data_IF_574253066434
#
_entry.id   IF_574253066434
#
_cell.length_a   1.000
_cell.length_b   1.000
_cell.length_c   1.000
_cell.angle_alpha   90.00
_cell.angle_beta   90.00
_cell.angle_gamma   90.00
#
_symmetry.space_group_name_H-M   'P 1'
#
loop_
_entity.id
_entity.type
_entity.pdbx_description
1 polymer ?
#
# COMPACT_ATOMS: atom_id res chain seq x y z
N UNK A 1 18.96 -0.58 -25.46
CA UNK A 1 18.78 0.38 -26.99
C UNK A 1 19.74 1.42 -27.05
N UNK A 2 21.06 1.44 -26.63
CA UNK A 2 21.71 2.30 -26.81
C UNK A 2 21.83 3.70 -26.43
N UNK A 3 20.78 3.97 -25.73
CA UNK A 3 20.28 5.61 -25.07
C UNK A 3 21.69 5.83 -24.55
N UNK A 4 21.76 7.28 -23.89
CA UNK A 4 21.81 7.56 -22.77
C UNK A 4 21.63 7.80 -21.34
N UNK A 5 22.25 7.41 -20.47
CA UNK A 5 21.40 7.47 -19.14
C UNK A 5 22.16 7.69 -17.59
N UNK A 6 22.27 8.81 -17.38
CA UNK A 6 22.02 9.39 -16.45
C UNK A 6 21.10 9.70 -15.10
N UNK A 7 21.64 9.05 -13.85
CA UNK A 7 20.55 8.88 -12.91
C UNK A 7 21.57 9.77 -11.74
N UNK A 8 20.65 10.62 -10.68
CA UNK A 8 21.27 10.73 -9.65
C UNK A 8 19.97 10.37 -8.67
N UNK A 9 20.48 9.86 -7.35
CA UNK A 9 19.57 9.30 -6.24
C UNK A 9 19.64 9.91 -4.98
N UNK A 10 18.47 10.12 -4.50
CA UNK A 10 18.39 10.75 -2.97
C UNK A 10 17.75 9.69 -1.61
N UNK A 11 18.15 9.20 -1.22
CA UNK A 11 17.85 8.46 -0.36
C UNK A 11 17.18 9.73 1.11
N UNK A 12 16.46 9.53 1.87
CA UNK A 12 15.38 10.20 2.92
C UNK A 12 16.63 10.42 4.35
N UNK A 13 17.39 11.07 4.87
CA UNK A 13 17.67 10.62 5.81
C UNK A 13 16.91 10.17 7.31
N UNK A 14 15.57 10.28 7.05
CA UNK A 14 15.28 9.34 7.84
C UNK A 14 14.89 7.70 7.39
N UNK A 15 15.10 7.46 8.77
CA UNK A 15 14.95 5.91 8.68
C UNK A 15 13.97 5.33 8.53
N UNK A 16 12.62 6.12 8.61
CA UNK A 16 11.23 5.48 7.94
C UNK A 16 10.63 6.74 7.53
N UNK A 17 9.67 7.07 6.87
CA UNK A 17 9.00 8.43 5.75
C UNK A 17 9.93 9.40 5.23
N UNK A 18 11.10 9.08 5.58
CA UNK A 18 11.97 10.59 4.44
C UNK A 18 11.76 10.37 3.26
N UNK A 19 11.34 12.35 2.82
CA UNK A 19 10.97 11.56 1.12
C UNK A 19 12.40 11.34 0.03
N UNK A 20 12.07 10.48 -0.67
CA UNK A 20 13.23 10.12 -1.24
C UNK A 20 12.69 10.64 -2.84
N UNK A 21 13.69 10.68 -3.88
CA UNK A 21 13.78 10.91 -4.97
C UNK A 21 14.49 10.51 -5.94
N UNK A 22 14.58 10.14 -7.08
CA UNK A 22 15.33 9.62 -8.58
C UNK A 22 15.22 10.76 -9.44
N UNK A 23 16.08 11.35 -9.89
CA UNK A 23 16.47 11.96 -11.14
C UNK A 23 17.10 10.90 -12.27
N UNK A 24 15.95 11.18 -13.28
CA UNK A 24 16.67 9.87 -14.50
C UNK A 24 16.59 10.79 -15.77
N UNK A 25 17.38 10.81 -16.60
CA UNK A 25 18.07 11.52 -17.77
C UNK A 25 18.25 10.56 -18.76
N UNK A 26 17.02 10.68 -19.96
CA UNK A 26 17.57 9.82 -21.02
C UNK A 26 17.81 10.59 -22.51
N UNK A 27 18.80 10.04 -23.20
CA UNK A 27 18.97 11.25 -24.09
C UNK A 27 19.29 10.08 -25.45
N UNK A 28 19.38 10.04 -26.70
CA UNK A 28 19.40 9.08 -28.08
C UNK A 28 21.30 8.96 -27.72
N UNK A 29 21.68 9.79 -27.14
CA UNK A 29 23.30 9.44 -27.04
C UNK A 29 23.81 9.75 -25.55
N UNK A 30 24.45 9.40 -25.32
CA UNK A 30 25.44 9.81 -23.51
C UNK A 30 25.77 10.97 -23.79
N UNK A 31 26.00 11.43 -24.75
CA UNK A 31 26.96 13.15 -24.84
C UNK A 31 26.01 14.14 -25.08
N UNK A 32 24.92 13.70 -25.59
CA UNK A 32 23.58 14.70 -25.28
C UNK A 32 23.46 14.95 -23.85
N UNK A 33 23.86 14.47 -22.30
CA UNK A 33 23.41 14.57 -21.03
C UNK A 33 24.64 15.45 -20.46
N UNK A 34 24.35 16.64 -20.31
CA UNK A 34 25.24 17.45 -19.69
C UNK A 34 25.38 17.93 -17.79
N UNK A 35 24.26 17.45 -17.58
CA UNK A 35 23.68 17.52 -16.17
C UNK A 35 22.90 15.99 -15.58
N UNK A 36 23.43 15.77 -14.08
CA UNK A 36 23.15 15.16 -13.47
C UNK A 36 21.91 14.77 -12.89
N UNK A 37 21.23 16.51 -12.69
CA UNK A 37 20.14 16.28 -12.18
C UNK A 37 19.06 16.92 -13.17
N UNK A 38 17.30 16.61 -13.03
CA UNK A 38 16.69 17.41 -13.86
C UNK A 38 16.15 18.71 -13.73
N UNK A 39 16.66 19.87 -14.60
CA UNK A 39 16.21 21.06 -13.86
C UNK A 39 14.96 21.44 -13.80
N UNK A 40 14.81 22.94 -12.89
CA UNK A 40 13.68 23.64 -13.08
C UNK A 40 12.76 23.71 -13.88
N UNK A 41 11.44 23.26 -13.89
CA UNK A 41 10.74 22.99 -15.15
C UNK A 41 10.90 22.46 -16.57
N UNK A 42 12.13 21.47 -16.40
CA UNK A 42 12.32 20.37 -17.03
C UNK A 42 11.73 19.31 -16.69
N UNK A 43 10.88 18.64 -15.87
CA UNK A 43 10.71 17.45 -16.16
C UNK A 43 9.72 17.21 -17.02
N UNK A 44 10.17 16.21 -18.10
CA UNK A 44 8.93 15.67 -18.80
C UNK A 44 8.00 14.49 -18.34
N UNK A 45 8.29 13.98 -17.34
CA UNK A 45 7.45 12.78 -16.86
C UNK A 45 7.59 13.00 -15.15
N UNK A 46 7.23 12.93 -14.39
CA UNK A 46 7.24 12.43 -12.91
C UNK A 46 6.04 11.32 -12.27
N UNK A 47 6.74 10.22 -11.95
CA UNK A 47 5.96 9.19 -11.63
C UNK A 47 6.18 9.18 -10.22
N UNK A 48 4.73 9.69 -9.34
CA UNK A 48 4.50 10.34 -8.03
C UNK A 48 3.95 8.61 -7.09
N UNK A 49 5.14 8.04 -6.72
CA UNK A 49 4.62 6.63 -6.26
C UNK A 49 3.95 7.29 -4.79
N UNK A 50 4.32 8.59 -4.03
CA UNK A 50 3.74 9.08 -2.85
C UNK A 50 3.24 10.63 -3.35
N UNK A 51 2.27 11.08 -2.75
CA UNK A 51 1.08 12.33 -3.53
C UNK A 51 2.20 13.27 -2.43
N UNK A 52 2.20 13.18 -1.39
CA UNK A 52 3.13 14.05 -0.41
C UNK A 52 4.49 14.50 -1.23
N UNK A 53 5.17 13.64 -1.34
CA UNK A 53 6.63 13.85 -2.18
C UNK A 53 6.49 14.23 -3.15
N UNK A 54 5.60 14.07 -4.15
CA UNK A 54 4.71 15.05 -5.46
C UNK A 54 4.70 16.05 -5.28
N UNK A 55 3.87 16.60 -4.31
CA UNK A 55 3.42 17.71 -4.07
C UNK A 55 4.30 18.84 -3.27
N UNK A 56 6.01 18.08 -2.75
CA UNK A 56 7.02 18.76 -2.59
C UNK A 56 7.68 19.82 -2.87
N UNK A 57 7.87 20.82 -2.89
CA UNK A 57 8.37 21.93 -3.06
C UNK A 57 9.62 22.16 -4.31
N UNK A 58 10.21 21.04 -3.90
CA UNK A 58 11.34 20.38 -4.52
C UNK A 58 11.08 19.62 -5.91
N UNK A 59 9.66 18.93 -5.68
CA UNK A 59 9.41 18.30 -6.88
C UNK A 59 8.37 19.73 -7.99
N UNK A 60 8.05 19.99 -6.96
CA UNK A 60 7.14 20.43 -8.02
C UNK A 60 7.84 21.76 -8.88
N UNK A 61 9.17 22.07 -8.21
CA UNK A 61 9.72 23.07 -8.73
C UNK A 61 10.34 22.44 -10.18
N UNK A 62 9.80 21.21 -10.52
CA UNK A 62 10.53 20.27 -11.94
C UNK A 62 9.58 20.56 -12.90
N UNK A 63 8.48 20.89 -12.04
CA UNK A 63 7.39 20.61 -13.48
C UNK A 63 6.99 22.03 -14.41
N UNK A 64 6.06 21.95 -15.13
CA UNK A 64 5.85 23.11 -15.80
C UNK A 64 4.48 22.54 -16.40
N UNK A 65 3.08 23.17 -16.62
CA UNK A 65 1.78 23.30 -17.08
C UNK A 65 2.06 23.15 -18.48
N UNK A 66 1.35 22.07 -18.85
CA UNK A 66 1.34 21.92 -20.26
C UNK A 66 2.29 21.00 -20.88
N UNK A 67 3.82 20.79 -19.93
CA UNK A 67 4.58 19.84 -20.13
C UNK A 67 4.81 18.69 -19.60
N UNK A 68 5.09 18.93 -18.53
CA UNK A 68 5.39 17.60 -17.10
C UNK A 68 3.96 17.02 -17.33
N UNK A 69 4.13 15.88 -17.56
CA UNK A 69 2.90 14.72 -17.56
C UNK A 69 3.48 14.15 -15.76
N UNK A 70 2.18 13.76 -14.86
CA UNK A 70 2.38 13.17 -13.76
C UNK A 70 1.38 11.91 -13.88
N UNK A 71 2.23 10.42 -13.25
CA UNK A 71 1.48 9.70 -13.09
C UNK A 71 1.73 9.29 -11.77
N UNK A 72 0.47 9.34 -10.92
CA UNK A 72 0.24 9.76 -9.29
C UNK A 72 -0.64 8.43 -9.00
N UNK A 73 -0.08 7.94 -7.69
CA UNK A 73 -0.33 7.06 -7.06
C UNK A 73 -1.00 7.82 -5.70
N UNK A 74 -2.51 8.05 -5.70
CA UNK A 74 -3.56 8.25 -4.77
C UNK A 74 -3.36 7.78 -3.55
N UNK A 75 -2.94 6.54 -3.40
CA UNK A 75 -3.27 6.07 -2.25
C UNK A 75 -2.61 6.95 -1.09
N UNK A 76 -3.10 6.93 0.13
CA UNK A 76 -2.78 7.82 1.27
C UNK A 76 -2.02 7.11 2.12
N UNK A 77 -0.34 7.19 1.97
CA UNK A 77 0.23 6.38 2.48
C UNK A 77 0.67 7.38 4.06
N UNK A 78 0.63 6.63 5.38
CA UNK A 78 0.58 7.13 6.49
C UNK A 78 2.26 7.93 6.69
N UNK A 79 2.57 9.21 6.82
CA UNK A 79 3.87 9.01 7.54
C UNK A 79 4.39 9.18 9.00
N UNK A 80 5.28 9.45 9.26
CA UNK A 80 5.70 9.63 10.36
C UNK A 80 5.14 10.44 11.01
N UNK A 81 4.61 11.64 10.97
CA UNK A 81 4.02 12.34 11.59
C UNK A 81 2.38 11.49 12.23
N UNK A 82 2.03 10.60 11.38
CA UNK A 82 0.94 9.96 12.21
C UNK A 82 1.42 9.01 13.50
N UNK A 83 2.29 8.81 13.84
CA UNK A 83 2.93 8.11 14.92
C UNK A 83 2.38 8.95 16.27
N UNK A 84 2.70 10.38 15.90
CA UNK A 84 2.33 11.82 16.88
C UNK A 84 1.22 12.48 16.71
N UNK A 85 0.45 12.04 16.19
CA UNK A 85 -0.74 12.33 15.83
C UNK A 85 -2.28 11.51 15.50
N UNK A 86 -2.95 11.40 16.06
CA UNK A 86 -3.83 10.39 16.37
C UNK A 86 -4.83 10.68 16.12
N UNK A 87 -4.85 12.47 15.73
CA UNK A 87 -6.34 13.30 14.57
C UNK A 87 -5.72 13.25 12.99
N UNK A 88 -4.14 12.95 13.07
CA UNK A 88 -3.83 12.96 11.57
C UNK A 88 -4.55 12.19 10.24
N UNK A 89 -4.66 13.44 9.17
CA UNK A 89 -5.54 13.35 8.13
C UNK A 89 -4.42 12.78 6.91
N UNK A 90 -4.46 12.29 5.92
CA UNK A 90 -3.96 12.01 4.56
C UNK A 90 -4.04 13.50 4.04
N UNK A 91 -3.34 14.65 3.25
CA UNK A 91 -3.54 15.36 2.77
C UNK A 91 -3.51 15.54 1.43
N UNK A 92 -4.11 14.00 1.16
CA UNK A 92 -4.35 13.35 -0.19
C UNK A 92 -4.85 14.82 -1.31
N UNK A 93 -6.03 14.98 -0.75
CA UNK A 93 -6.61 15.99 -1.47
C UNK A 93 -5.87 17.57 -1.62
N UNK A 94 -5.53 17.81 -0.71
CA UNK A 94 -4.14 19.15 -1.45
C UNK A 94 -3.14 18.93 -1.86
N UNK A 95 -2.48 17.44 -1.86
CA UNK A 95 -1.65 16.88 -2.91
C UNK A 95 -1.85 17.00 -4.75
N UNK A 96 -3.02 16.61 -4.62
CA UNK A 96 -3.59 16.48 -5.72
C UNK A 96 -4.07 17.55 -6.41
N UNK A 97 -4.61 18.01 -5.53
CA UNK A 97 -4.69 19.62 -5.99
C UNK A 97 -3.21 21.11 -6.73
N UNK A 98 -2.72 20.41 -5.47
CA UNK A 98 -1.36 21.34 -5.75
C UNK A 98 -0.73 20.79 -7.29
N UNK A 99 -0.91 19.21 -7.08
CA UNK A 99 -0.46 19.07 -8.46
C UNK A 99 -1.25 19.32 -9.89
N UNK A 100 -2.01 19.10 -9.64
CA UNK A 100 -3.20 19.96 -11.01
C UNK A 100 -3.27 20.99 -11.03
N UNK A 101 -2.99 21.95 -10.21
CA UNK A 101 -2.75 23.25 -10.57
C UNK A 101 -1.10 23.17 -11.12
N UNK A 102 -0.22 22.46 -10.68
CA UNK A 102 1.22 22.91 -11.56
C UNK A 102 1.26 22.27 -12.80
N UNK A 103 0.25 20.62 -13.47
CA UNK A 103 0.73 20.48 -14.40
C UNK A 103 -0.32 20.52 -15.71
N UNK A 104 -2.00 20.51 -14.82
CA UNK A 104 -2.98 20.85 -15.99
C UNK A 104 -3.83 19.52 -15.85
N UNK A 105 -4.94 19.68 -15.84
CA UNK A 105 -5.81 18.18 -16.08
C UNK A 105 -5.39 17.31 -16.79
N UNK A 106 -4.78 17.74 -17.99
CA UNK A 106 -4.84 16.91 -19.19
C UNK A 106 -3.52 16.39 -18.80
N UNK A 107 -2.41 16.54 -17.99
CA UNK A 107 -1.13 16.12 -17.53
C UNK A 107 -1.06 15.25 -16.40
N UNK A 108 -2.24 15.38 -15.82
CA UNK A 108 -2.28 14.67 -14.23
C UNK A 108 -3.11 13.15 -14.56
N UNK A 109 -2.17 11.87 -14.71
CA UNK A 109 -2.84 10.60 -14.36
C UNK A 109 -3.01 10.22 -12.84
N UNK A 110 -4.50 9.90 -12.82
CA UNK A 110 -4.34 9.44 -11.21
C UNK A 110 -4.95 8.36 -10.75
N UNK A 111 -4.82 7.46 -10.10
CA UNK A 111 -5.25 6.51 -9.64
C UNK A 111 -4.99 5.49 -8.38
N UNK A 112 -5.24 4.75 -7.49
CA UNK A 112 -5.05 4.17 -6.35
C UNK A 112 -4.58 2.65 -7.02
N UNK A 113 -2.78 3.21 -7.17
CA UNK A 113 -1.92 1.96 -7.55
C UNK A 113 -1.87 1.10 -7.08
N UNK A 114 -1.66 1.14 -5.64
CA UNK A 114 -1.56 0.49 -4.40
C UNK A 114 -2.91 -0.50 -4.63
N UNK A 115 -4.15 0.34 -4.51
CA UNK A 115 -5.06 -0.84 -4.26
C UNK A 115 -5.32 -1.90 -5.56
N UNK A 116 -4.54 -1.37 -6.76
CA UNK A 116 -5.04 -2.23 -7.83
C UNK A 116 -3.68 -3.51 -7.85
N UNK A 117 -2.25 -2.76 -7.18
CA UNK A 117 -0.99 -3.64 -7.06
C UNK A 117 -1.87 -4.90 -6.08
N UNK A 118 -2.33 -4.54 -4.68
CA UNK A 118 -2.52 -5.47 -3.82
C UNK A 118 -3.45 -6.55 -4.17
N UNK A 119 -4.53 -5.98 -4.90
CA UNK A 119 -5.75 -7.01 -5.38
C UNK A 119 -5.65 -7.69 -6.25
N UNK A 120 -4.26 -7.63 -7.13
CA UNK A 120 -4.35 -8.14 -8.63
C UNK A 120 -2.91 -8.99 -8.49
N UNK A 121 -2.09 -8.52 -7.90
CA UNK A 121 -0.72 -9.52 -7.31
C UNK A 121 -0.30 -9.73 -6.15
N UNK A 122 -1.42 -9.11 -5.53
CA UNK A 122 -0.94 -9.71 -3.85
C UNK A 122 -0.44 -8.73 -2.95
N UNK A 123 0.35 -7.49 -3.31
CA UNK A 123 1.45 -7.25 -2.76
C UNK A 123 1.36 -5.36 -3.01
N UNK A 124 1.99 -4.85 -2.35
CA UNK A 124 1.80 -2.93 -2.80
C UNK A 124 3.32 -2.86 -3.28
N UNK A 125 4.13 -3.75 -3.30
CA UNK A 125 5.55 -3.84 -3.19
C UNK A 125 5.61 -3.13 -5.16
N UNK A 126 4.73 -3.45 -5.52
CA UNK A 126 4.54 -3.55 -7.18
C UNK A 126 3.52 -2.36 -7.75
N UNK A 127 3.40 -1.29 -6.72
CA UNK A 127 2.89 -0.16 -7.15
C UNK A 127 3.85 0.81 -8.00
N UNK A 128 5.41 0.46 -8.24
CA UNK A 128 5.95 1.06 -8.60
C UNK A 128 5.89 0.53 -10.40
N UNK A 129 6.35 -0.56 -10.38
CA UNK A 129 6.24 -1.24 -11.97
C UNK A 129 4.93 -0.65 -12.26
N UNK A 130 3.52 -0.62 -11.94
CA UNK A 130 2.15 -0.52 -12.45
C UNK A 130 2.03 0.95 -13.01
N UNK A 131 3.08 1.51 -12.01
CA UNK A 131 3.15 3.11 -12.57
C UNK A 131 3.55 3.25 -13.48
N UNK A 132 4.87 2.68 -13.58
CA UNK A 132 5.74 2.82 -14.89
C UNK A 132 4.92 2.07 -16.07
N UNK A 133 4.35 1.23 -16.03
CA UNK A 133 3.64 0.58 -17.28
C UNK A 133 2.24 1.48 -17.60
N UNK A 134 1.78 2.38 -16.48
CA UNK A 134 0.50 3.56 -16.86
C UNK A 134 0.82 4.42 -17.26
N UNK A 135 2.25 4.94 -16.89
CA UNK A 135 3.35 6.18 -17.98
C UNK A 135 3.84 5.78 -18.93
N UNK A 136 4.48 4.54 -19.03
CA UNK A 136 4.66 4.09 -20.73
C UNK A 136 3.59 3.97 -21.43
N UNK A 137 2.36 3.67 -21.18
CA UNK A 137 1.18 3.15 -22.24
C UNK A 137 0.63 4.52 -22.86
N UNK A 138 0.63 6.01 -21.84
CA UNK A 138 0.37 7.05 -21.88
C UNK A 138 1.50 7.63 -22.75
N UNK A 139 2.53 6.64 -23.27
CA UNK A 139 3.59 7.73 -24.56
C UNK A 139 4.85 8.08 -23.72
N UNK A 140 4.86 8.58 -22.20
CA UNK A 140 5.77 9.37 -21.63
C UNK A 140 6.87 8.72 -21.33
N UNK A 141 7.37 7.55 -21.25
CA UNK A 141 8.65 6.95 -21.25
C UNK A 141 9.24 6.52 -22.16
N UNK A 142 10.45 6.85 -22.71
CA UNK A 142 10.94 6.82 -24.11
C UNK A 142 11.79 5.97 -24.29
N UNK A 143 11.33 4.74 -23.80
CA UNK A 143 11.49 3.21 -23.87
C UNK A 143 10.88 2.54 -24.31
N UNK A 144 11.51 1.23 -25.65
CA UNK A 144 10.19 0.25 -26.32
C UNK A 144 10.23 -0.89 -24.92
N UNK A 145 9.41 -1.81 -25.02
CA UNK A 145 8.58 -2.28 -24.28
C UNK A 145 9.39 -3.42 -24.18
N UNK A 146 10.12 -4.43 -24.90
CA UNK A 146 11.53 -4.80 -25.17
C UNK A 146 12.15 -4.96 -23.92
N UNK A 147 12.63 -3.80 -24.46
CA UNK A 147 13.74 -3.14 -22.96
C UNK A 147 13.61 -3.09 -22.14
N UNK A 148 12.02 -2.75 -21.37
CA UNK A 148 11.58 -2.95 -20.33
C UNK A 148 11.06 -4.26 -19.59
N UNK A 149 11.02 -5.45 -20.30
CA UNK A 149 10.91 -6.97 -20.11
C UNK A 149 12.23 -7.37 -20.31
N UNK A 150 13.00 -6.71 -20.75
CA UNK A 150 14.56 -7.49 -20.57
C UNK A 150 14.75 -6.89 -19.36
N UNK A 151 14.82 -5.36 -18.95
CA UNK A 151 15.13 -4.88 -17.70
C UNK A 151 14.74 -5.54 -16.14
N UNK A 152 13.54 -6.37 -16.17
CA UNK A 152 13.11 -6.67 -14.83
C UNK A 152 13.36 -8.28 -15.03
N UNK A 153 13.66 -9.14 -15.81
CA UNK A 153 14.84 -10.43 -16.20
C UNK A 153 16.12 -9.96 -15.32
N UNK A 154 16.67 -8.75 -16.28
CA UNK A 154 18.10 -8.62 -15.98
C UNK A 154 18.03 -8.27 -13.95
N UNK A 155 17.20 -7.51 -13.64
CA UNK A 155 17.14 -7.22 -11.99
C UNK A 155 17.20 -8.30 -11.33
N UNK A 156 16.67 -9.94 -12.08
CA UNK A 156 16.22 -11.13 -12.09
C UNK A 156 15.43 -11.20 -10.12
N UNK A 157 14.71 -10.49 -9.56
CA UNK A 157 14.37 -10.39 -8.80
C UNK A 157 12.55 -10.33 -9.11
N UNK A 158 11.74 -11.36 -8.67
CA UNK A 158 10.04 -11.48 -8.97
C UNK A 158 9.71 -11.34 -9.90
N UNK A 159 10.55 -11.93 -11.02
CA UNK A 159 10.38 -11.44 -12.70
C UNK A 159 9.31 -11.15 -13.60
N UNK A 160 8.38 -12.32 -12.78
CA UNK A 160 6.96 -12.51 -13.71
C UNK A 160 6.16 -11.23 -12.77
N UNK A 161 6.22 -11.28 -11.41
CA UNK A 161 5.39 -10.25 -10.93
C UNK A 161 5.53 -8.62 -11.51
N UNK A 162 7.14 -8.55 -11.28
CA UNK A 162 7.35 -7.63 -12.06
C UNK A 162 6.73 -6.52 -13.46
N UNK A 163 7.01 -8.32 -14.12
CA UNK A 163 6.23 -8.41 -15.66
C UNK A 163 4.61 -7.56 -15.76
N UNK A 164 4.17 -8.76 -15.02
CA UNK A 164 2.51 -8.55 -14.71
C UNK A 164 2.29 -7.36 -14.54
N UNK A 165 3.09 -6.47 -13.08
CA UNK A 165 2.32 -5.22 -12.77
C UNK A 165 2.32 -4.16 -13.71
N UNK A 166 3.78 -4.36 -14.33
CA UNK A 166 3.84 -3.43 -15.41
C UNK A 166 2.23 -3.32 -16.44
N UNK A 167 2.35 -4.59 -17.25
CA UNK A 167 1.51 -4.83 -17.84
C UNK A 167 -0.13 -4.44 -17.40
N UNK A 168 -0.45 -4.94 -15.93
CA UNK A 168 -1.54 -4.08 -15.42
C UNK A 168 -1.66 -2.68 -15.30
N UNK A 169 -0.44 -2.06 -15.05
CA UNK A 169 -0.27 -0.58 -15.53
C UNK A 169 -0.68 -0.12 -16.72
N UNK A 170 -0.46 -0.45 -17.62
CA UNK A 170 -0.53 -0.19 -18.80
C UNK A 170 -2.38 -0.32 -19.48
N UNK A 171 -2.51 -1.73 -18.79
CA UNK A 171 -4.15 -1.91 -18.46
C UNK A 171 -4.77 -0.63 -17.82
N UNK A 172 -4.52 -0.41 -16.51
CA UNK A 172 -4.91 1.03 -16.04
C UNK A 172 -4.82 2.15 -16.75
N UNK A 173 -3.93 2.49 -17.73
CA UNK A 173 -3.89 3.17 -18.34
C UNK A 173 -4.83 3.47 -19.93
N UNK A 174 -5.24 2.25 -20.19
CA UNK A 174 -6.21 2.41 -21.39
C UNK A 174 -7.76 2.34 -21.06
N UNK A 175 -7.82 1.81 -19.57
CA UNK A 175 -8.91 1.40 -19.18
C UNK A 175 -9.44 1.23 -17.37
N UNK A 176 -9.26 2.08 -16.70
CA UNK A 176 -9.23 2.08 -15.29
C UNK A 176 -9.97 1.32 -14.70
N UNK A 177 -11.70 1.79 -15.38
CA UNK A 177 -12.86 1.30 -14.73
C UNK A 177 -13.31 -0.16 -15.53
N UNK A 178 -12.66 -1.19 -16.21
CA UNK A 178 -12.45 -1.92 -16.44
C UNK A 178 -11.76 -2.81 -15.57
N UNK A 179 -10.62 -2.54 -15.23
CA UNK A 179 -9.25 -3.54 -14.47
C UNK A 179 -10.28 -3.12 -12.80
N UNK A 180 -10.83 -1.96 -12.18
CA UNK A 180 -11.28 -1.83 -11.11
C UNK A 180 -12.81 -3.04 -10.64
N UNK A 181 -13.23 -2.87 -12.01
CA UNK A 181 -14.38 -4.29 -11.73
C UNK A 181 -14.31 -5.00 -11.33
N UNK A 182 -13.00 -5.59 -11.75
CA UNK A 182 -12.33 -7.08 -11.60
C UNK A 182 -12.34 -7.00 -10.23
N UNK A 183 -12.20 -6.59 -9.13
CA UNK A 183 -11.39 -6.57 -7.99
C UNK A 183 -12.94 -6.43 -7.09
N UNK A 184 -13.74 -5.08 -7.57
CA UNK A 184 -14.88 -4.81 -7.38
C UNK A 184 -16.13 -6.15 -6.73
N UNK A 185 -15.97 -7.09 -7.85
CA UNK A 185 -17.04 -8.28 -8.37
C UNK A 185 -16.33 -9.34 -7.38
N UNK A 186 -14.94 -9.28 -6.82
CA UNK A 186 -14.37 -10.12 -5.90
C UNK A 186 -14.83 -9.63 -4.45
N UNK A 187 -15.12 -8.53 -4.22
CA UNK A 187 -14.98 -8.09 -3.00
C UNK A 187 -16.83 -8.55 -2.01
N UNK A 188 -17.65 -8.38 -3.46
CA UNK A 188 -18.85 -8.26 -2.81
C UNK A 188 -19.69 -9.74 -2.33
N UNK A 189 -18.44 -10.91 -2.40
CA UNK A 189 -18.74 -12.10 -1.93
C UNK A 189 -17.98 -12.75 -0.94
N UNK A 190 -17.91 -11.59 0.24
CA UNK A 190 -18.30 -11.95 1.86
C UNK A 190 -18.98 -11.20 2.24
N UNK A 191 -20.23 -11.85 2.87
CA UNK A 191 -21.06 -11.58 3.94
C UNK A 191 -20.20 -11.87 5.28
N UNK A 192 -19.24 -11.42 5.74
CA UNK A 192 -18.79 -11.37 7.24
C UNK A 192 -20.02 -11.54 7.67
N UNK A 193 -20.84 -12.51 8.24
CA UNK A 193 -21.71 -12.60 8.98
C UNK A 193 -21.31 -12.55 10.35
N UNK A 194 -22.08 -11.40 11.62
CA UNK A 194 -21.57 -10.54 12.50
C UNK A 194 -21.29 -12.22 12.99
N UNK A 195 -20.19 -12.89 13.85
CA UNK A 195 -20.46 -13.73 14.64
C UNK A 195 -21.32 -13.70 15.80
N UNK A 196 -21.85 -14.62 15.93
CA UNK A 196 -22.63 -14.63 17.09
C UNK A 196 -21.83 -14.31 18.44
N UNK A 197 -22.30 -13.94 19.53
CA UNK A 197 -21.84 -14.23 20.97
C UNK A 197 -21.04 -15.31 21.11
N UNK A 198 -21.74 -16.38 21.08
CA UNK A 198 -21.58 -17.91 21.12
C UNK A 198 -20.35 -18.33 20.49
N UNK A 199 -20.31 -17.81 19.28
CA UNK A 199 -19.53 -18.16 17.86
C UNK A 199 -17.79 -17.26 18.99
N UNK A 200 -18.06 -16.17 19.08
CA UNK A 200 -16.95 -15.61 19.65
C UNK A 200 -16.32 -16.08 21.01
N UNK A 201 -17.22 -16.56 21.67
CA UNK A 201 -16.37 -17.18 23.16
C UNK A 201 -15.73 -18.30 22.64
N UNK A 202 -16.47 -18.82 21.88
CA UNK A 202 -15.80 -19.87 21.49
C UNK A 202 -14.75 -20.05 20.72
N UNK A 203 -14.11 -19.23 19.72
CA UNK A 203 -12.79 -18.66 18.80
C UNK A 203 -12.00 -18.16 20.09
N UNK A 204 -12.28 -17.47 21.12
CA UNK A 204 -11.39 -17.31 22.27
C UNK A 204 -11.27 -18.33 23.42
N UNK A 205 -12.09 -19.02 23.63
CA UNK A 205 -11.68 -20.22 24.61
C UNK A 205 -10.67 -21.16 23.87
N UNK A 206 -10.87 -21.10 22.58
CA UNK A 206 -9.91 -22.11 21.56
C UNK A 206 -8.60 -21.50 22.02
N UNK A 207 -8.31 -19.84 21.44
CA UNK A 207 -7.50 -19.40 21.64
C UNK A 207 -6.55 -19.42 22.60
N UNK A 208 -7.50 -19.49 23.83
CA UNK A 208 -6.87 -18.98 25.41
C UNK A 208 -6.35 -20.48 25.64
N UNK A 209 -6.63 -21.12 25.49
CA UNK A 209 -6.45 -22.58 25.63
C UNK A 209 -5.11 -22.96 24.92
N UNK A 210 -4.99 -22.15 23.51
CA UNK A 210 -3.61 -22.88 22.91
C UNK A 210 -2.34 -21.68 23.32
N UNK A 211 -3.25 -20.56 24.04
CA UNK A 211 -2.05 -18.96 24.77
C UNK A 211 -1.56 -19.55 26.34
N UNK A 212 -2.42 -20.27 26.80
CA UNK A 212 -1.96 -20.54 28.58
C UNK A 212 -2.42 -22.21 28.34
N UNK A 213 -3.61 -22.24 29.20
CA UNK A 213 -4.24 -23.65 28.95
C UNK A 213 -5.85 -23.63 29.39
N UNK A 214 -6.02 -24.41 29.51
CA UNK A 214 -7.76 -24.99 29.66
C UNK A 214 -8.49 -23.76 30.86
N UNK A 215 -7.95 -24.62 32.08
CA UNK A 215 -8.52 -23.48 32.86
C UNK A 215 -8.62 -21.45 33.02
N UNK A 216 -7.28 -21.30 32.24
CA UNK A 216 -7.26 -20.02 31.65
C UNK A 216 -8.24 -19.29 30.92
N UNK A 217 -8.59 -20.36 29.96
CA UNK A 217 -9.76 -20.38 28.86
C UNK A 217 -11.17 -20.18 29.57
N UNK A 218 -11.53 -21.38 30.57
CA UNK A 218 -12.50 -21.28 30.99
C UNK A 218 -12.93 -20.32 32.30
N UNK A 219 -12.14 -19.71 33.01
CA UNK A 219 -12.06 -18.45 33.08
C UNK A 219 -12.40 -17.49 32.66
N UNK A 220 -11.90 -16.94 31.18
CA UNK A 220 -13.06 -15.61 30.47
C UNK A 220 -14.17 -16.63 30.22
N UNK A 221 -14.42 -17.48 29.70
CA UNK A 221 -16.21 -18.62 29.45
C UNK A 221 -16.90 -18.27 30.66
N UNK A 222 -16.34 -18.47 32.08
CA UNK A 222 -17.77 -17.87 33.34
C UNK A 222 -17.80 -16.69 33.59
N UNK A 223 -16.51 -15.73 33.28
CA UNK A 223 -16.63 -14.35 33.36
C UNK A 223 -18.22 -13.78 32.27
N UNK A 224 -17.69 -14.21 31.06
CA UNK A 224 -18.72 -13.74 29.99
C UNK A 224 -20.24 -14.23 30.59
N UNK A 225 -20.24 -15.45 30.77
CA UNK A 225 -21.42 -16.27 31.20
C UNK A 225 -22.73 -15.54 32.38
N UNK A 226 -21.64 -15.05 33.37
CA UNK A 226 -21.96 -15.05 34.12
C UNK A 226 -22.28 -13.51 33.80
N UNK A 227 -21.89 -12.34 33.05
CA UNK A 227 -22.84 -11.05 32.48
C UNK A 227 -23.69 -11.38 31.31
N UNK A 228 -23.66 -12.47 30.87
CA UNK A 228 -24.89 -12.68 30.48
C UNK A 228 -25.63 -13.04 30.70
N UNK A 229 -26.08 -14.15 31.59
CA UNK A 229 -26.85 -13.61 32.78
C UNK A 229 -27.58 -12.54 33.52
N UNK A 230 -26.51 -11.98 33.86
CA UNK A 230 -27.35 -10.83 34.54
C UNK A 230 -27.59 -9.38 33.31
N UNK A 231 -27.48 -9.79 32.14
CA UNK A 231 -27.85 -9.05 30.66
C UNK A 231 -29.40 -9.55 30.57
N UNK A 232 -29.17 -10.85 31.14
CA UNK A 232 -30.78 -11.97 30.49
C UNK A 232 -31.66 -10.63 30.61
N UNK A 233 -32.28 -10.26 31.88
CA UNK A 233 -33.60 -9.01 31.84
C UNK A 233 -33.55 -8.00 30.82
N UNK A 234 -32.46 -7.23 30.30
CA UNK A 234 -32.59 -6.39 29.22
C UNK A 234 -32.50 -6.56 28.04
N UNK A 235 -32.59 -7.80 27.63
CA UNK A 235 -32.99 -8.18 26.29
C UNK A 235 -32.14 -7.88 25.29
N UNK A 236 -30.85 -7.87 25.75
CA UNK A 236 -29.58 -7.15 24.74
C UNK A 236 -28.22 -7.94 25.34
N UNK A 237 -27.44 -8.30 24.23
CA UNK A 237 -26.24 -8.95 24.27
C UNK A 237 -24.86 -7.92 24.19
N UNK A 238 -25.40 -6.56 24.09
CA UNK A 238 -24.15 -5.50 23.74
C UNK A 238 -23.17 -5.72 25.08
N UNK A 239 -23.53 -5.68 25.98
CA UNK A 239 -23.02 -5.89 27.47
C UNK A 239 -21.84 -7.22 27.59
N UNK A 240 -22.57 -8.51 27.21
CA UNK A 240 -21.79 -9.47 27.11
C UNK A 240 -21.12 -9.67 26.09
N UNK A 241 -21.16 -8.86 24.53
CA UNK A 241 -20.54 -8.72 23.56
C UNK A 241 -19.21 -7.97 24.37
N UNK A 242 -19.55 -6.71 24.84
CA UNK A 242 -18.35 -5.69 24.67
C UNK A 242 -17.47 -6.56 25.62
N UNK A 243 -18.04 -7.32 27.49
CA UNK A 243 -17.16 -7.91 27.89
C UNK A 243 -15.94 -8.86 26.88
N UNK A 244 -16.87 -9.63 26.35
CA UNK A 244 -16.24 -10.39 25.86
C UNK A 244 -15.11 -10.11 24.98
N UNK A 245 -15.60 -9.52 24.42
CA UNK A 245 -14.10 -8.64 23.41
C UNK A 245 -12.76 -7.80 24.45
N UNK A 246 -13.01 -7.02 25.48
CA UNK A 246 -12.02 -6.08 25.68
C UNK A 246 -11.14 -7.44 27.40
N UNK A 247 -12.02 -8.43 27.70
CA UNK A 247 -11.75 -9.56 29.02
C UNK A 247 -10.21 -10.14 28.26
N UNK A 248 -11.20 -10.41 26.68
CA UNK A 248 -9.93 -11.42 26.12
C UNK A 248 -8.58 -9.99 25.33
N UNK A 249 -8.73 -9.25 25.47
CA UNK A 249 -7.56 -8.51 25.20
C UNK A 249 -6.74 -7.96 26.68
N UNK A 250 -7.31 -7.90 27.73
CA UNK A 250 -6.63 -7.77 28.64
C UNK A 250 -6.09 -9.20 29.21
N UNK A 251 -6.62 -10.87 28.70
CA UNK A 251 -6.19 -11.60 29.17
C UNK A 251 -4.73 -12.33 27.84
N UNK A 252 -5.42 -12.00 26.76
CA UNK A 252 -4.55 -12.34 25.65
C UNK A 252 -3.89 -10.89 25.01
N UNK A 253 -2.83 -10.68 25.96
CA UNK A 253 -1.88 -9.37 26.11
C UNK A 253 -0.74 -10.34 25.33
N UNK A 254 0.09 -9.20 24.15
CA UNK A 254 1.08 -9.72 23.30
C UNK A 254 2.21 -9.51 23.65
N UNK A 255 2.63 -10.27 24.49
CA UNK A 255 4.10 -10.08 24.81
C UNK A 255 5.19 -10.63 24.25
N UNK A 256 6.54 -10.65 24.37
CA UNK A 256 7.89 -11.59 23.95
C UNK A 256 7.55 -13.03 24.10
N UNK A 257 6.98 -13.47 24.64
CA UNK A 257 6.99 -15.41 25.12
C UNK A 257 5.90 -15.44 23.97
N UNK A 258 4.44 -14.85 23.87
CA UNK A 258 3.34 -14.85 22.86
C UNK A 258 4.19 -15.26 21.37
N UNK A 259 4.83 -14.14 21.45
CA UNK A 259 5.82 -13.38 19.99
C UNK A 259 6.81 -14.59 19.33
N UNK A 260 7.28 -15.41 20.33
CA UNK A 260 8.51 -16.23 20.41
C UNK A 260 7.68 -17.43 20.13
N UNK A 261 6.43 -17.57 20.47
CA UNK A 261 5.62 -19.24 20.46
C UNK A 261 4.71 -19.01 19.34
N UNK A 262 4.63 -17.72 18.26
CA UNK A 262 4.02 -17.65 17.63
C UNK A 262 4.80 -17.90 15.89
N UNK A 263 6.27 -17.37 16.63
CA UNK A 263 7.25 -17.63 15.50
C UNK A 263 7.83 -19.05 15.13
N UNK A 264 7.62 -19.78 16.10
CA UNK A 264 8.05 -21.10 16.03
C UNK A 264 6.95 -22.23 15.96
N UNK A 265 5.90 -21.71 15.48
CA UNK A 265 4.59 -22.06 15.23
C UNK A 265 4.90 -23.23 13.78
N UNK A 266 4.83 -24.14 13.89
CA UNK A 266 4.75 -25.06 12.56
C UNK A 266 4.01 -24.23 10.95
N UNK A 267 2.51 -24.14 11.62
CA UNK A 267 2.13 -23.24 10.80
C UNK A 267 2.49 -21.93 10.16
N UNK A 268 3.12 -20.80 11.14
CA UNK A 268 4.19 -20.21 10.47
C UNK A 268 5.07 -20.23 9.75
N UNK A 269 5.94 -21.47 10.13
CA UNK A 269 6.68 -21.88 9.34
C UNK A 269 6.61 -22.71 8.00
N UNK A 270 5.34 -23.21 8.02
CA UNK A 270 4.69 -23.70 6.81
C UNK A 270 4.20 -22.43 5.36
N UNK A 271 4.04 -21.62 6.07
CA UNK A 271 3.71 -20.30 5.03
C UNK A 271 4.64 -19.44 4.89
N UNK A 272 5.85 -19.58 5.45
CA UNK A 272 7.17 -19.04 4.97
C UNK A 272 7.92 -19.68 4.06
N UNK A 273 8.14 -21.46 4.30
CA UNK A 273 9.16 -22.07 3.32
C UNK A 273 8.30 -22.43 2.18
#
# INVERSE_FOLDING_TARGET
EGKGVVTQDSAGLAQKGGATWSHIQIANTPEAIHTTKVDTAKADLVIACDSIVAAGKATLSLMREGQTYVAMNSHATPTAAFVTNADWQAPSAGCEAALLAAVGRDHLGVFDAEQVAVQLLGDSLYTNPLLLGYAWQQGRVPLGREALMRAFELNGTQVDNNKAAFEWGRRCAHDLAAVQAMFTAAQVIQFVKKPSLDETVKKRVDFLTGYQDAAYAQQYAAFVAQVRQAEAGLKSTRLSEAVARYLFKLMAYKDEYEVARLHTDAAFTAKIA
#
